data_IF_527114234416
#
_entry.id   IF_527114234416
#
_cell.length_a   1.000
_cell.length_b   1.000
_cell.length_c   1.000
_cell.angle_alpha   90.00
_cell.angle_beta   90.00
_cell.angle_gamma   90.00
#
_symmetry.space_group_name_H-M   'P 1'
#
loop_
_entity.id
_entity.type
_entity.pdbx_description
1 polymer ?
#
# COMPACT_ATOMS: atom_id res chain seq x y z
N UNK A 1 -16.78 -49.20 23.13
CA UNK A 1 -16.03 -47.41 24.26
C UNK A 1 -14.84 -46.79 23.67
N UNK A 2 -15.61 -45.28 23.01
CA UNK A 2 -14.79 -44.52 22.77
C UNK A 2 -12.86 -44.44 22.53
N UNK A 3 -12.29 -44.16 21.65
CA UNK A 3 -12.58 -42.32 21.29
C UNK A 3 -12.09 -42.50 19.85
N UNK A 4 -12.69 -42.46 18.50
CA UNK A 4 -13.37 -41.44 17.73
C UNK A 4 -11.82 -39.92 17.36
N UNK A 5 -11.64 -40.66 16.05
CA UNK A 5 -11.36 -39.49 15.13
C UNK A 5 -10.55 -38.31 15.82
N UNK A 6 -9.19 -37.97 15.59
CA UNK A 6 -8.68 -36.23 15.67
C UNK A 6 -7.77 -36.14 14.26
N UNK A 7 -8.45 -37.10 13.18
CA UNK A 7 -7.46 -36.63 11.82
C UNK A 7 -7.87 -36.22 10.97
N UNK A 8 -9.13 -35.99 10.76
CA UNK A 8 -10.11 -34.43 10.12
C UNK A 8 -10.60 -33.41 10.53
N UNK A 9 -9.62 -32.38 10.79
CA UNK A 9 -9.90 -31.10 10.72
C UNK A 9 -9.26 -30.12 11.16
N UNK A 10 -8.56 -29.56 9.90
CA UNK A 10 -7.23 -28.22 10.00
C UNK A 10 -7.45 -27.96 8.76
N UNK A 11 -8.39 -27.24 7.80
CA UNK A 11 -8.37 -26.05 6.67
C UNK A 11 -7.87 -24.93 7.52
N UNK A 12 -6.02 -24.91 7.60
CA UNK A 12 -5.66 -23.18 7.37
C UNK A 12 -4.80 -22.99 6.84
N UNK A 13 -5.28 -22.81 5.61
CA UNK A 13 -4.92 -22.30 4.98
C UNK A 13 -3.51 -20.97 4.94
N UNK A 14 -2.42 -21.17 5.23
CA UNK A 14 -1.19 -19.94 5.24
C UNK A 14 -1.07 -19.95 4.38
N UNK A 15 -1.06 -18.37 3.81
CA UNK A 15 -1.06 -17.57 3.11
C UNK A 15 0.33 -18.19 2.34
N UNK A 16 0.41 -19.01 1.33
CA UNK A 16 1.87 -18.44 0.58
C UNK A 16 1.42 -17.62 -0.92
N UNK A 17 1.03 -16.34 -0.51
CA UNK A 17 0.49 -15.47 -2.17
C UNK A 17 1.43 -14.25 -1.39
N UNK A 18 2.68 -13.91 -1.11
CA UNK A 18 3.10 -12.73 -0.41
C UNK A 18 4.59 -12.68 -0.71
N UNK A 19 5.65 -13.49 -1.34
CA UNK A 19 6.42 -13.35 -1.89
C UNK A 19 6.25 -12.74 -3.29
N UNK A 20 5.71 -13.01 -4.67
CA UNK A 20 6.01 -12.54 -5.94
C UNK A 20 5.34 -10.97 -6.19
N UNK A 21 4.46 -10.63 -5.14
CA UNK A 21 3.88 -9.28 -5.57
C UNK A 21 5.11 -8.54 -5.15
N UNK A 22 5.95 -8.99 -4.35
CA UNK A 22 7.41 -7.50 -3.77
C UNK A 22 8.24 -7.93 -4.93
N UNK A 23 8.21 -8.72 -5.92
CA UNK A 23 9.55 -9.00 -7.20
C UNK A 23 9.14 -8.33 -8.03
N UNK A 24 7.71 -8.02 -8.39
CA UNK A 24 6.91 -7.88 -9.38
C UNK A 24 7.15 -5.90 -9.41
N UNK A 25 7.01 -5.68 -8.21
CA UNK A 25 7.39 -3.95 -8.00
C UNK A 25 9.06 -3.80 -8.27
N UNK A 26 9.84 -3.90 -7.77
CA UNK A 26 11.01 -4.37 -7.73
C UNK A 26 11.61 -4.51 -9.20
N UNK A 27 11.11 -5.48 -10.07
CA UNK A 27 11.17 -5.54 -11.33
C UNK A 27 10.90 -4.55 -12.45
N UNK A 28 9.68 -3.96 -12.02
CA UNK A 28 9.23 -3.01 -12.46
C UNK A 28 9.94 -1.80 -12.41
N UNK A 29 10.89 -1.49 -11.48
CA UNK A 29 11.48 -0.54 -11.15
C UNK A 29 12.89 -0.27 -11.86
N UNK A 30 13.39 -1.22 -11.76
CA UNK A 30 14.91 -1.99 -12.39
C UNK A 30 14.38 -1.68 -14.23
N UNK A 31 13.33 -1.96 -14.84
CA UNK A 31 13.12 -1.62 -15.68
C UNK A 31 12.89 -0.69 -16.55
N UNK A 32 11.81 0.38 -15.19
CA UNK A 32 11.61 1.25 -15.78
C UNK A 32 13.01 2.83 -15.43
N UNK A 33 14.13 1.94 -14.74
CA UNK A 33 15.46 3.04 -14.11
C UNK A 33 16.27 2.33 -15.59
N UNK A 34 16.27 1.15 -15.95
CA UNK A 34 16.97 0.84 -17.37
C UNK A 34 16.49 1.61 -18.71
N UNK A 35 15.27 1.63 -18.76
CA UNK A 35 14.70 2.32 -19.89
C UNK A 35 15.15 3.98 -19.73
N UNK A 36 15.37 4.76 -18.44
CA UNK A 36 15.89 6.05 -18.62
C UNK A 36 17.06 6.39 -18.94
N UNK A 37 17.60 5.59 -19.43
CA UNK A 37 18.86 5.62 -20.18
C UNK A 37 18.93 5.21 -22.09
N UNK A 38 17.45 4.79 -22.05
CA UNK A 38 16.98 4.80 -23.91
C UNK A 38 16.19 6.31 -24.40
N UNK A 39 16.43 5.80 -25.99
CA UNK A 39 15.19 7.07 -26.29
C UNK A 39 13.86 6.82 -25.77
N UNK A 40 13.23 6.32 -25.26
CA UNK A 40 12.22 6.94 -24.29
C UNK A 40 12.45 6.95 -23.06
N UNK A 41 13.71 7.22 -22.99
CA UNK A 41 13.69 8.23 -21.24
C UNK A 41 12.60 9.32 -21.01
N UNK A 42 12.33 9.83 -21.88
CA UNK A 42 10.89 11.16 -21.78
C UNK A 42 9.87 10.72 -21.25
N UNK A 43 9.17 9.61 -21.80
CA UNK A 43 8.25 9.19 -21.96
C UNK A 43 8.02 8.13 -19.50
N UNK A 44 9.20 7.67 -19.63
CA UNK A 44 9.43 7.07 -18.48
C UNK A 44 9.79 8.10 -17.45
N UNK A 45 10.33 9.45 -17.60
CA UNK A 45 10.41 10.11 -16.91
C UNK A 45 9.09 11.50 -16.24
N UNK A 46 8.47 11.52 -17.47
CA UNK A 46 6.98 11.60 -17.59
C UNK A 46 6.02 11.26 -16.48
N UNK A 47 5.76 9.50 -16.92
CA UNK A 47 5.25 8.71 -16.07
C UNK A 47 5.43 8.56 -14.58
N UNK A 48 6.72 8.46 -14.16
CA UNK A 48 7.78 8.86 -12.78
C UNK A 48 6.87 10.16 -12.06
N UNK A 49 7.06 10.94 -12.80
CA UNK A 49 6.68 12.72 -11.98
C UNK A 49 5.25 12.44 -12.21
N UNK A 50 4.05 11.66 -13.20
CA UNK A 50 3.09 11.82 -12.63
C UNK A 50 2.77 11.37 -11.16
N UNK A 51 3.59 9.90 -11.13
CA UNK A 51 2.97 9.02 -10.33
C UNK A 51 3.50 9.89 -8.42
N UNK A 52 4.26 10.38 -8.93
CA UNK A 52 4.61 11.11 -7.71
C UNK A 52 4.00 12.31 -6.92
N UNK A 53 3.68 13.23 -8.40
CA UNK A 53 2.55 14.13 -7.96
C UNK A 53 1.05 13.63 -7.36
N UNK A 54 0.66 12.64 -7.83
CA UNK A 54 -0.57 11.79 -7.23
C UNK A 54 -0.11 11.40 -5.91
N UNK A 55 0.97 11.29 -5.64
CA UNK A 55 1.18 10.68 -4.10
C UNK A 55 1.38 11.98 -3.73
N UNK A 56 2.02 12.80 -3.78
CA UNK A 56 2.24 13.91 -3.07
C UNK A 56 0.68 14.41 -2.76
N UNK A 57 -0.24 14.46 -3.86
CA UNK A 57 -1.65 15.29 -3.42
C UNK A 57 -2.33 14.48 -2.41
N UNK A 58 -2.21 13.09 -2.30
CA UNK A 58 -2.54 11.77 -1.52
C UNK A 58 -2.16 12.47 -0.16
N UNK A 59 -0.65 12.23 0.23
CA UNK A 59 -0.09 12.43 1.05
C UNK A 59 -0.42 14.14 2.18
N UNK A 60 -0.70 15.36 1.16
CA UNK A 60 -1.01 16.22 1.79
C UNK A 60 -2.48 16.46 2.34
N UNK A 61 -3.82 15.01 1.46
CA UNK A 61 -5.05 15.23 1.87
C UNK A 61 -4.92 14.65 2.97
N UNK A 62 -4.01 13.39 3.56
CA UNK A 62 -4.14 12.90 4.65
C UNK A 62 -3.53 14.30 6.07
N UNK A 63 -2.53 14.42 5.59
CA UNK A 63 -2.17 15.60 7.03
C UNK A 63 -3.61 16.42 7.15
N UNK A 64 -4.28 16.94 6.15
CA UNK A 64 -5.36 17.96 6.16
C UNK A 64 -6.26 17.25 6.71
N UNK A 65 -6.84 16.01 6.67
CA UNK A 65 -8.00 15.33 7.31
C UNK A 65 -7.53 15.28 8.48
N UNK A 66 -6.01 15.07 9.08
CA UNK A 66 -5.95 14.45 10.20
C UNK A 66 -5.75 16.16 11.28
N UNK A 67 -4.85 17.05 10.04
CA UNK A 67 -5.46 18.39 11.47
C UNK A 67 -7.01 18.53 11.63
N UNK A 68 -7.44 18.54 10.74
CA UNK A 68 -9.16 18.95 9.92
C UNK A 68 -9.56 17.89 11.75
N UNK A 69 -10.03 16.57 11.65
CA UNK A 69 -9.98 15.82 12.75
C UNK A 69 -9.51 16.21 14.17
N UNK A 70 -8.15 16.57 14.11
CA UNK A 70 -7.51 16.55 15.67
C UNK A 70 -8.56 17.72 16.20
N UNK A 71 -8.65 18.87 15.09
CA UNK A 71 -9.39 20.37 15.34
C UNK A 71 -10.94 20.02 15.67
N UNK A 72 -11.21 19.24 15.35
CA UNK A 72 -12.54 18.83 15.64
C UNK A 72 -12.56 17.92 17.05
N UNK A 73 -12.04 17.21 17.05
CA UNK A 73 -11.87 16.18 18.37
C UNK A 73 -11.04 17.10 19.85
N UNK A 74 -10.99 18.34 19.31
CA UNK A 74 -10.06 19.47 20.09
C UNK A 74 -11.73 20.10 20.82
N UNK A 75 -12.26 20.23 19.80
CA UNK A 75 -13.37 21.47 19.79
C UNK A 75 -14.54 20.62 20.74
N UNK A 76 -14.69 19.44 20.42
CA UNK A 76 -15.96 18.65 20.61
C UNK A 76 -15.53 17.25 22.02
N UNK A 77 -14.08 17.50 22.40
CA UNK A 77 -13.83 16.89 23.83
C UNK A 77 -14.68 16.46 24.73
N UNK A 78 -15.50 18.18 24.80
CA UNK A 78 -16.24 18.43 26.14
C UNK A 78 -17.25 17.76 25.60
N UNK A 79 -17.87 17.65 24.48
CA UNK A 79 -18.90 16.92 24.40
C UNK A 79 -18.98 15.28 24.47
N UNK A 80 -17.85 14.47 24.38
CA UNK A 80 -17.83 13.36 24.63
C UNK A 80 -17.37 13.02 25.88
N UNK A 81 -16.92 13.91 26.65
CA UNK A 81 -16.95 13.52 28.05
C UNK A 81 -18.45 13.25 29.29
#
# INVERSE_FOLDING_TARGET
MSSVSLFVWGLRKQGISRPFAVDMNHLSERIGDALCYTAFAPVVRWLRRRHQTILAREQYDYRRIDSILNQIMMVHSDLLS
#
